data_IF_869188763804
#
_entry.id   IF_869188763804
#
_cell.length_a   1.000
_cell.length_b   1.000
_cell.length_c   1.000
_cell.angle_alpha   90.00
_cell.angle_beta   90.00
_cell.angle_gamma   90.00
#
_symmetry.space_group_name_H-M   'P 1'
#
loop_
_entity.id
_entity.type
_entity.pdbx_description
1 polymer ?
#
# COMPACT_ATOMS: atom_id res chain seq x y z
N UNK A 1 -18.58 -29.44 4.53
CA UNK A 1 -18.95 -27.94 4.26
C UNK A 1 -20.00 -28.34 2.80
N UNK A 2 -21.10 -27.63 3.39
CA UNK A 2 -22.16 -27.56 2.30
C UNK A 2 -21.88 -26.54 1.28
N UNK A 3 -22.73 -26.54 0.06
CA UNK A 3 -22.03 -25.56 -0.60
C UNK A 3 -22.25 -23.86 -0.30
N UNK A 4 -23.53 -23.96 0.60
CA UNK A 4 -23.82 -22.91 1.49
C UNK A 4 -22.82 -22.31 2.44
N UNK A 5 -21.96 -23.14 3.00
CA UNK A 5 -20.68 -22.71 4.12
C UNK A 5 -19.87 -22.16 3.55
N UNK A 6 -19.70 -22.38 1.76
CA UNK A 6 -18.57 -21.94 0.73
C UNK A 6 -19.06 -20.64 0.83
N UNK A 7 -19.98 -20.47 0.44
CA UNK A 7 -20.59 -19.00 -0.42
C UNK A 7 -20.68 -17.53 0.81
N UNK A 8 -21.11 -18.22 1.68
CA UNK A 8 -20.76 -16.99 3.37
C UNK A 8 -19.30 -16.57 3.57
N UNK A 9 -18.62 -18.03 3.51
CA UNK A 9 -17.04 -17.86 4.08
C UNK A 9 -16.14 -16.75 3.01
N UNK A 10 -16.48 -16.90 1.13
CA UNK A 10 -15.94 -16.32 0.39
C UNK A 10 -17.01 -14.74 0.31
N UNK A 11 -18.13 -14.61 1.06
CA UNK A 11 -18.61 -13.48 1.16
C UNK A 11 -17.98 -12.40 2.35
N UNK A 12 -17.93 -12.89 3.55
CA UNK A 12 -16.91 -12.64 4.47
C UNK A 12 -15.42 -12.50 3.82
N UNK A 13 -14.92 -12.92 3.42
CA UNK A 13 -13.78 -12.78 2.80
C UNK A 13 -13.37 -11.49 1.72
N UNK A 14 -14.73 -11.46 0.64
CA UNK A 14 -14.81 -10.16 -0.04
C UNK A 14 -15.44 -8.84 0.81
N UNK A 15 -15.76 -9.37 1.90
CA UNK A 15 -15.92 -7.90 2.95
C UNK A 15 -14.32 -7.65 3.60
N UNK A 16 -13.71 -8.50 4.20
CA UNK A 16 -12.31 -8.03 4.52
C UNK A 16 -11.76 -7.42 3.65
N UNK A 17 -11.49 -7.85 2.59
CA UNK A 17 -10.79 -6.93 1.42
C UNK A 17 -11.82 -5.35 1.36
N UNK A 18 -12.73 -5.09 1.13
CA UNK A 18 -13.72 -4.13 1.19
C UNK A 18 -13.56 -3.20 2.36
N UNK A 19 -13.12 -3.81 3.55
CA UNK A 19 -13.25 -3.59 4.62
C UNK A 19 -11.72 -2.59 4.97
N UNK A 20 -10.66 -3.34 4.84
CA UNK A 20 -9.50 -3.19 4.81
C UNK A 20 -8.92 -1.53 4.21
N UNK A 21 -9.49 -1.89 2.65
CA UNK A 21 -9.86 -0.34 2.12
C UNK A 21 -10.40 0.96 2.61
N UNK A 22 -11.30 0.45 3.29
CA UNK A 22 -12.32 1.30 3.87
C UNK A 22 -11.37 1.72 5.44
N UNK A 23 -10.56 0.89 6.18
CA UNK A 23 -9.66 1.11 7.42
C UNK A 23 -8.60 1.69 6.67
N UNK A 24 -7.79 2.05 5.16
CA UNK A 24 -7.19 3.12 4.74
C UNK A 24 -7.27 3.81 4.73
N UNK A 25 -8.40 4.33 4.04
CA UNK A 25 -9.44 5.87 3.86
C UNK A 25 -9.48 6.33 5.04
N UNK A 26 -9.62 5.54 6.10
CA UNK A 26 -9.99 6.09 7.47
C UNK A 26 -8.79 6.51 7.99
N UNK A 27 -7.61 5.80 8.02
CA UNK A 27 -6.33 6.09 8.62
C UNK A 27 -6.01 7.39 7.82
N UNK A 28 -5.92 7.61 6.61
CA UNK A 28 -5.64 8.78 6.08
C UNK A 28 -6.51 9.81 6.23
N UNK A 29 -7.89 9.82 6.76
CA UNK A 29 -8.59 10.86 7.04
C UNK A 29 -8.19 11.25 8.20
N UNK A 30 -7.75 10.40 9.50
CA UNK A 30 -7.71 10.45 11.03
C UNK A 30 -5.82 10.85 11.26
N UNK A 31 -5.01 10.81 10.40
CA UNK A 31 -3.49 10.44 10.74
C UNK A 31 -3.53 9.69 11.43
N UNK A 32 -3.77 8.36 11.86
CA UNK A 32 -4.06 6.93 12.92
C UNK A 32 -4.00 6.18 12.41
N UNK A 33 -3.10 5.29 12.38
CA UNK A 33 -3.44 3.54 12.50
C UNK A 33 -4.75 3.40 12.62
N UNK A 34 -5.60 2.06 11.85
CA UNK A 34 -6.91 1.55 12.02
C UNK A 34 -6.61 0.11 11.26
N UNK A 35 -6.90 -0.60 12.70
CA UNK A 35 -7.09 -2.05 12.79
C UNK A 35 -8.54 -2.42 12.40
N UNK A 36 -8.96 -3.85 12.10
CA UNK A 36 -9.23 -4.58 11.88
C UNK A 36 -9.79 -5.84 12.75
N UNK A 37 -11.11 -6.47 12.87
CA UNK A 37 -11.19 -7.73 13.35
C UNK A 37 -11.63 -8.37 12.52
N UNK A 38 -11.20 -10.31 12.14
CA UNK A 38 -11.86 -11.01 11.44
C UNK A 38 -12.80 -10.62 11.27
N UNK A 39 -14.04 -10.91 9.90
CA UNK A 39 -15.35 -10.94 9.69
C UNK A 39 -16.18 -11.94 10.36
N UNK A 40 -16.95 -11.36 11.36
CA UNK A 40 -18.24 -12.08 12.07
C UNK A 40 -19.14 -12.37 11.63
N UNK A 41 -20.26 -13.30 11.42
CA UNK A 41 -21.40 -13.52 11.07
C UNK A 41 -22.29 -12.44 12.18
N UNK A 42 -23.42 -12.01 11.94
CA UNK A 42 -24.63 -11.36 12.57
C UNK A 42 -25.14 -12.12 13.13
N UNK A 43 -25.95 -12.91 14.04
CA UNK A 43 -26.62 -13.64 14.39
C UNK A 43 -27.70 -12.64 14.94
N UNK A 44 -27.62 -11.23 15.08
CA UNK A 44 -29.46 -10.56 16.25
C UNK A 44 -28.59 -10.66 17.18
N UNK A 45 -29.40 -8.91 17.61
CA UNK A 45 -29.10 -8.52 19.23
C UNK A 45 -27.70 -8.17 19.32
N UNK A 46 -26.77 -8.42 18.38
CA UNK A 46 -25.45 -8.39 18.88
C UNK A 46 -24.58 -6.79 19.14
N UNK A 47 -25.32 -5.94 18.37
CA UNK A 47 -25.18 -4.66 18.52
C UNK A 47 -26.51 -3.86 19.21
N UNK A 48 -25.96 -3.33 20.93
CA UNK A 48 -26.94 -2.96 21.06
C UNK A 48 -26.83 -1.61 21.53
N UNK A 49 -28.09 -0.62 20.93
CA UNK A 49 -27.86 1.05 21.12
C UNK A 49 -26.97 1.33 22.78
N UNK A 50 -26.57 2.31 22.65
CA UNK A 50 -26.50 3.66 21.29
C UNK A 50 -25.33 4.01 20.95
N UNK A 51 -26.19 3.34 18.99
CA UNK A 51 -25.01 3.34 18.17
C UNK A 51 -25.63 4.34 17.13
N UNK A 52 -24.47 5.37 16.55
CA UNK A 52 -25.17 6.08 15.38
C UNK A 52 -24.76 5.65 13.95
N UNK A 53 -25.98 4.89 13.58
CA UNK A 53 -26.36 4.18 12.39
C UNK A 53 -25.84 5.07 11.14
N UNK A 54 -24.93 5.24 10.34
CA UNK A 54 -24.74 5.25 8.83
C UNK A 54 -24.95 4.35 7.71
N UNK A 55 -25.59 4.36 7.12
CA UNK A 55 -26.44 3.58 6.09
C UNK A 55 -26.47 4.17 4.28
N UNK A 56 -25.13 3.31 3.58
CA UNK A 56 -25.29 3.33 2.02
C UNK A 56 -26.02 1.95 1.77
N UNK A 57 -26.81 2.36 0.60
CA UNK A 57 -26.71 1.17 -0.64
C UNK A 57 -25.66 1.10 -1.37
N UNK A 58 -25.02 -0.20 -1.57
CA UNK A 58 -24.50 -0.45 -2.56
C UNK A 58 -25.70 -0.77 -4.36
N UNK A 59 -24.63 -0.11 -5.27
CA UNK A 59 -25.37 0.74 -6.46
C UNK A 59 -24.78 -0.58 -7.54
N UNK A 60 -25.06 -1.76 -8.71
CA UNK A 60 -24.92 -2.76 -8.97
C UNK A 60 -24.96 -4.00 -8.56
N UNK A 61 -24.94 -4.00 -7.10
CA UNK A 61 -25.20 -5.47 -6.21
C UNK A 61 -26.50 -5.04 -5.20
N UNK A 62 -27.01 -6.01 -5.02
CA UNK A 62 -27.96 -5.77 -3.88
C UNK A 62 -27.44 -6.09 -2.91
N UNK A 63 -27.34 -5.35 -1.79
CA UNK A 63 -26.70 -5.17 -0.21
C UNK A 63 -26.73 -3.79 -0.27
N UNK A 64 -25.78 -3.27 1.39
CA UNK A 64 -26.22 -2.31 2.36
C UNK A 64 -24.57 -2.25 2.81
N UNK A 65 -23.92 -1.41 2.84
CA UNK A 65 -23.16 -0.68 4.17
C UNK A 65 -23.55 -0.06 5.55
N UNK A 66 -23.64 -0.80 6.57
CA UNK A 66 -23.42 0.19 7.64
C UNK A 66 -22.69 0.39 8.62
N UNK A 67 -22.38 1.22 8.76
CA UNK A 67 -21.47 2.01 10.02
C UNK A 67 -21.79 2.36 11.24
N UNK A 68 -22.01 1.41 11.76
CA UNK A 68 -22.36 1.61 13.65
C UNK A 68 -21.43 2.42 14.54
N UNK A 69 -21.56 3.75 14.56
CA UNK A 69 -20.49 4.12 15.72
C UNK A 69 -21.20 3.89 17.14
N UNK A 70 -20.07 3.40 17.85
CA UNK A 70 -20.51 3.49 19.30
C UNK A 70 -20.73 5.25 19.75
N UNK A 71 -21.42 5.67 20.69
CA UNK A 71 -22.04 6.85 20.96
C UNK A 71 -20.45 8.15 21.07
N UNK A 72 -19.51 7.16 22.07
CA UNK A 72 -18.43 8.06 21.84
C UNK A 72 -17.35 7.90 21.34
N UNK A 73 -17.66 7.57 20.29
CA UNK A 73 -16.83 7.25 18.88
C UNK A 73 -17.13 8.39 17.92
N UNK A 74 -18.36 8.09 18.03
CA UNK A 74 -19.34 9.44 16.47
C UNK A 74 -19.05 10.37 17.37
N UNK A 75 -19.32 11.09 18.61
CA UNK A 75 -18.49 12.10 18.86
C UNK A 75 -17.11 13.07 18.94
N UNK A 76 -16.24 11.66 19.30
CA UNK A 76 -14.60 12.03 19.33
C UNK A 76 -14.94 12.05 17.68
N UNK A 77 -14.91 11.31 16.56
CA UNK A 77 -14.93 11.59 15.11
C UNK A 77 -15.15 12.82 14.60
N UNK A 78 -16.68 13.35 15.08
CA UNK A 78 -17.21 14.53 14.58
C UNK A 78 -16.18 15.52 15.07
N UNK A 79 -15.92 15.63 16.25
CA UNK A 79 -15.33 16.81 17.04
C UNK A 79 -13.76 16.86 16.27
N UNK A 80 -12.53 15.73 16.01
CA UNK A 80 -11.73 15.48 15.18
C UNK A 80 -11.98 15.97 13.91
N UNK A 81 -13.04 15.77 12.91
CA UNK A 81 -13.08 16.30 12.00
C UNK A 81 -13.76 17.84 11.58
N UNK A 82 -14.60 18.47 12.66
CA UNK A 82 -15.10 20.06 12.91
C UNK A 82 -13.84 20.70 13.04
N UNK A 83 -12.73 20.41 14.11
CA UNK A 83 -11.46 21.07 14.35
C UNK A 83 -12.06 21.92 15.94
N UNK A 84 -13.43 21.36 16.83
CA UNK A 84 -13.79 21.88 17.50
C UNK A 84 -13.96 20.87 18.65
N UNK A 85 -14.36 21.03 19.68
CA UNK A 85 -14.50 20.46 21.16
C UNK A 85 -15.79 21.08 21.40
N UNK A 86 -16.69 20.06 21.05
CA UNK A 86 -18.47 20.79 20.90
C UNK A 86 -19.10 20.01 22.39
N UNK A 87 -18.35 19.06 23.15
CA UNK A 87 -18.70 19.24 24.48
C UNK A 87 -20.24 18.63 24.68
N UNK A 88 -20.19 17.38 24.76
CA UNK A 88 -21.92 16.87 25.58
C UNK A 88 -22.57 15.87 24.55
N UNK A 89 -24.06 15.78 24.04
CA UNK A 89 -24.52 14.92 23.88
C UNK A 89 -24.83 15.03 22.56
N UNK A 90 -24.86 13.82 21.62
CA UNK A 90 -25.28 14.11 20.05
C UNK A 90 -25.97 14.96 19.76
N UNK A 91 -25.70 15.97 18.53
CA UNK A 91 -26.48 16.54 18.47
C UNK A 91 -26.85 16.39 16.30
N UNK A 92 -27.39 17.34 15.40
CA UNK A 92 -27.77 17.00 14.24
C UNK A 92 -26.22 17.31 13.88
N UNK A 93 -25.73 18.23 14.76
CA UNK A 93 -24.04 18.66 13.98
C UNK A 93 -23.01 17.80 13.59
N UNK A 94 -23.01 16.39 14.59
CA UNK A 94 -21.96 15.47 14.81
C UNK A 94 -22.52 14.68 13.50
N UNK A 95 -23.66 14.94 12.81
CA UNK A 95 -24.06 13.51 12.15
C UNK A 95 -23.20 13.43 10.64
N UNK A 96 -23.10 15.37 10.11
CA UNK A 96 -22.65 15.03 8.71
C UNK A 96 -20.59 14.92 8.55
N UNK A 97 -20.55 15.01 9.64
CA UNK A 97 -18.96 14.33 9.70
C UNK A 97 -19.10 13.14 9.41
N UNK A 98 -19.84 11.97 10.38
CA UNK A 98 -20.10 10.71 10.38
C UNK A 98 -20.24 10.64 8.67
N UNK A 99 -21.59 11.25 8.17
CA UNK A 99 -21.22 10.74 6.92
C UNK A 99 -20.23 10.83 5.94
N UNK A 100 -19.71 12.03 6.20
CA UNK A 100 -18.48 12.32 5.17
C UNK A 100 -17.20 11.53 5.40
N UNK A 101 -16.98 10.86 6.81
CA UNK A 101 -15.94 9.56 7.37
C UNK A 101 -16.62 8.40 6.15
N UNK A 102 -18.15 8.31 6.47
CA UNK A 102 -18.86 6.78 6.21
C UNK A 102 -19.32 6.87 4.49
N UNK A 103 -18.67 8.04 3.86
CA UNK A 103 -18.72 8.05 2.34
C UNK A 103 -17.01 7.45 2.24
N UNK A 104 -16.71 8.21 2.74
CA UNK A 104 -15.05 7.65 2.18
C UNK A 104 -14.31 6.09 2.31
N UNK A 105 -14.82 5.90 3.52
CA UNK A 105 -14.69 4.44 3.85
C UNK A 105 -15.90 3.24 2.58
N UNK A 106 -17.12 4.21 2.31
CA UNK A 106 -17.75 3.27 1.51
C UNK A 106 -17.31 3.44 0.07
N UNK A 107 -16.62 4.36 -0.52
CA UNK A 107 -16.43 4.74 -1.88
C UNK A 107 -14.90 3.62 -2.04
N UNK A 108 -13.90 3.39 -0.72
CA UNK A 108 -12.68 2.61 -0.85
C UNK A 108 -13.28 0.90 -1.06
N UNK A 109 -14.64 0.64 -0.50
CA UNK A 109 -14.95 -0.50 0.12
C UNK A 109 -15.51 -0.53 -1.54
N UNK A 110 -16.63 0.17 -2.36
CA UNK A 110 -17.19 -0.14 -3.57
C UNK A 110 -16.04 -0.33 -4.52
N UNK A 111 -14.61 0.26 -4.06
CA UNK A 111 -14.10 0.52 -5.31
C UNK A 111 -13.09 -0.63 -5.43
N UNK A 112 -13.15 -1.43 -4.16
CA UNK A 112 -12.28 -2.08 -4.23
C UNK A 112 -12.91 -3.59 -4.31
N UNK A 113 -14.25 -3.81 -4.26
CA UNK A 113 -15.00 -4.50 -4.80
C UNK A 113 -15.41 -4.74 -6.54
N UNK A 114 -15.21 -3.44 -6.79
CA UNK A 114 -15.37 -3.14 -8.26
C UNK A 114 -13.96 -3.61 -8.93
N UNK A 115 -12.92 -3.26 -8.48
CA UNK A 115 -11.83 -4.09 -9.08
C UNK A 115 -11.81 -5.48 -9.00
N UNK A 116 -12.18 -6.29 -8.02
CA UNK A 116 -12.13 -7.38 -7.58
C UNK A 116 -13.24 -8.39 -8.70
N UNK A 117 -14.53 -7.55 -9.21
CA UNK A 117 -15.19 -7.89 -10.02
C UNK A 117 -14.89 -7.73 -11.53
N UNK A 118 -13.89 -6.94 -11.95
CA UNK A 118 -13.96 -5.88 -12.66
C UNK A 118 -15.18 -5.28 -13.93
N UNK A 119 -15.35 -4.74 -12.79
CA UNK A 119 -17.15 -4.00 -12.84
C UNK A 119 -17.05 -2.89 -12.03
N UNK A 120 -18.04 -1.42 -12.58
CA UNK A 120 -18.11 -0.46 -12.46
C UNK A 120 -19.22 -0.68 -11.02
N UNK A 121 -18.97 -0.77 -9.61
CA UNK A 121 -19.86 -0.37 -8.49
C UNK A 121 -19.42 0.46 -8.15
N UNK A 122 -20.94 1.03 -6.88
CA UNK A 122 -20.78 2.40 -6.59
C UNK A 122 -21.72 2.10 -5.33
N UNK A 123 -21.85 3.66 -4.73
CA UNK A 123 -22.66 3.08 -3.44
C UNK A 123 -23.33 4.62 -4.00
N UNK A 124 -24.69 5.00 -2.60
CA UNK A 124 -25.66 6.15 -2.40
C UNK A 124 -24.50 6.79 -1.43
N UNK A 125 -24.86 8.17 -1.51
CA UNK A 125 -24.73 9.15 -0.24
C UNK A 125 -25.42 8.49 1.29
N UNK A 126 -24.18 8.12 2.24
CA UNK A 126 -24.43 7.42 2.93
C UNK A 126 -25.45 8.68 3.91
N UNK A 127 -26.71 7.84 4.28
CA UNK A 127 -27.34 8.63 5.37
C UNK A 127 -27.16 8.03 6.72
N UNK A 128 -27.62 9.40 7.88
CA UNK A 128 -28.16 8.55 8.89
C UNK A 128 -29.39 8.21 9.02
N UNK A 129 -29.57 7.10 10.19
CA UNK A 129 -30.75 6.33 9.94
C UNK A 129 -31.09 5.57 11.69
N UNK A 130 -32.48 5.94 12.09
CA UNK A 130 -32.92 5.52 13.46
C UNK A 130 -32.53 4.28 14.10
N UNK A 131 -32.89 3.47 13.21
CA UNK A 131 -33.05 1.99 13.37
C UNK A 131 -31.91 1.07 13.41
N UNK A 132 -32.18 -0.02 14.55
CA UNK A 132 -31.35 -0.70 15.02
C UNK A 132 -30.15 -1.48 14.05
N UNK A 133 -29.50 -1.86 14.05
CA UNK A 133 -28.87 -2.85 12.91
C UNK A 133 -29.72 -3.87 12.25
N UNK A 134 -30.06 -4.41 13.89
CA UNK A 134 -31.12 -6.00 13.31
C UNK A 134 -32.21 -5.37 12.28
N UNK A 135 -32.86 -4.78 12.59
CA UNK A 135 -33.88 -4.13 11.87
C UNK A 135 -33.52 -3.84 9.94
N UNK A 136 -32.09 -2.77 9.82
CA UNK A 136 -31.76 -2.92 8.63
C UNK A 136 -31.30 -4.25 8.02
N UNK A 137 -30.61 -5.01 8.33
CA UNK A 137 -30.42 -6.15 8.22
C UNK A 137 -31.29 -7.37 7.78
N UNK A 138 -32.18 -7.55 7.66
CA UNK A 138 -33.41 -8.18 8.10
C UNK A 138 -33.94 -8.77 6.81
N UNK A 139 -33.58 -10.42 6.85
CA UNK A 139 -33.61 -11.23 5.24
C UNK A 139 -32.09 -11.50 4.45
N UNK A 140 -31.27 -10.15 5.39
CA UNK A 140 -29.83 -10.14 4.32
C UNK A 140 -29.05 -11.31 4.95
N UNK A 141 -27.91 -12.16 4.50
CA UNK A 141 -26.71 -12.38 4.92
C UNK A 141 -26.39 -11.07 5.46
N UNK A 142 -25.06 -10.90 6.65
CA UNK A 142 -24.78 -9.85 7.31
C UNK A 142 -23.72 -10.23 7.85
N UNK A 143 -22.44 -9.75 7.51
CA UNK A 143 -21.33 -9.62 8.73
C UNK A 143 -20.75 -8.64 8.99
N UNK A 144 -20.09 -8.43 10.57
CA UNK A 144 -19.67 -7.02 10.98
C UNK A 144 -17.31 -7.66 11.00
N UNK A 145 -17.33 -6.24 10.59
CA UNK A 145 -15.45 -6.22 11.02
C UNK A 145 -15.56 -4.72 12.20
N UNK A 146 -15.06 -5.15 13.31
CA UNK A 146 -14.66 -4.27 14.16
C UNK A 146 -13.59 -3.12 13.33
N UNK A 147 -13.65 -1.84 13.12
CA UNK A 147 -12.83 -1.20 13.04
C UNK A 147 -12.49 -0.76 14.23
N UNK A 148 -11.32 -0.28 14.18
CA UNK A 148 -10.64 -0.08 15.63
C UNK A 148 -9.13 0.55 16.02
N UNK A 149 -8.84 1.38 16.61
CA UNK A 149 -7.92 2.59 16.96
C UNK A 149 -7.18 2.73 18.14
N UNK A 150 -5.99 2.06 18.78
CA UNK A 150 -5.37 1.73 19.75
C UNK A 150 -6.32 0.91 20.75
N UNK A 151 -6.89 0.01 20.16
CA UNK A 151 -7.74 -0.91 20.67
C UNK A 151 -9.12 -0.50 20.95
N UNK A 152 -9.47 1.03 20.76
CA UNK A 152 -10.95 1.38 20.74
C UNK A 152 -11.52 1.26 19.59
N UNK A 153 -12.93 0.83 19.70
CA UNK A 153 -12.97 0.53 18.41
C UNK A 153 -14.30 2.03 17.76
N UNK A 154 -13.90 2.30 16.73
CA UNK A 154 -14.86 3.38 16.25
C UNK A 154 -15.83 3.05 15.90
N UNK A 155 -16.13 1.72 14.87
CA UNK A 155 -17.29 1.52 14.47
C UNK A 155 -17.65 0.27 14.52
N UNK A 156 -18.72 -0.61 14.34
CA UNK A 156 -18.49 -1.94 13.09
C UNK A 156 -19.26 -1.60 11.88
N UNK A 157 -18.08 -2.22 10.93
CA UNK A 157 -18.51 -1.63 9.52
C UNK A 157 -19.40 -3.27 9.00
N UNK A 158 -20.54 -2.82 9.06
CA UNK A 158 -21.56 -3.85 8.73
C UNK A 158 -21.71 -4.24 7.11
N UNK A 159 -21.47 -5.23 6.42
CA UNK A 159 -21.61 -5.39 4.70
C UNK A 159 -23.12 -6.51 4.96
N UNK A 160 -24.22 -6.46 4.49
CA UNK A 160 -25.20 -7.05 4.16
C UNK A 160 -25.79 -7.31 3.09
N UNK A 161 -26.15 -8.49 1.99
CA UNK A 161 -26.31 -8.94 0.87
C UNK A 161 -27.76 -9.37 1.04
N UNK A 162 -28.36 -9.06 0.30
CA UNK A 162 -29.77 -9.56 0.40
C UNK A 162 -29.47 -11.00 -0.83
N UNK A 163 -30.15 -12.03 -0.67
CA UNK A 163 -30.11 -13.48 -1.07
C UNK A 163 -29.68 -13.47 -2.60
N UNK A 164 -30.56 -12.48 -3.29
CA UNK A 164 -30.55 -12.12 -4.81
C UNK A 164 -29.00 -11.49 -4.78
N UNK A 165 -28.90 -10.49 -4.10
CA UNK A 165 -27.03 -9.64 -3.82
C UNK A 165 -26.20 -11.19 -3.89
N UNK A 166 -25.97 -11.96 -3.22
CA UNK A 166 -24.97 -13.00 -2.53
C UNK A 166 -25.14 -13.83 -4.15
N UNK A 167 -26.39 -14.70 -4.83
CA UNK A 167 -26.26 -15.28 -6.19
C UNK A 167 -25.78 -14.31 -7.15
N UNK A 168 -26.08 -12.95 -7.59
CA UNK A 168 -25.32 -12.21 -8.29
C UNK A 168 -23.73 -11.76 -8.02
N UNK A 169 -23.44 -12.35 -6.82
CA UNK A 169 -22.09 -11.91 -6.65
C UNK A 169 -21.77 -13.08 -7.07
N UNK A 170 -21.86 -14.69 -6.94
CA UNK A 170 -21.38 -15.79 -7.40
C UNK A 170 -21.76 -16.35 -8.52
N UNK A 171 -22.35 -15.60 -9.56
CA UNK A 171 -23.06 -15.96 -10.51
C UNK A 171 -22.30 -14.75 -11.40
N UNK A 172 -21.24 -13.72 -10.70
CA UNK A 172 -21.04 -13.10 -11.66
C UNK A 172 -19.86 -13.62 -12.77
N UNK A 173 -19.56 -13.91 -14.05
CA UNK A 173 -18.93 -13.80 -15.15
C UNK A 173 -17.72 -12.76 -14.55
N UNK A 174 -16.41 -13.15 -13.77
CA UNK A 174 -15.08 -12.30 -13.62
C UNK A 174 -14.36 -12.93 -15.11
N UNK A 175 -14.39 -11.95 -16.30
CA UNK A 175 -13.58 -12.21 -17.21
C UNK A 175 -12.49 -13.05 -17.50
N UNK A 176 -11.84 -12.99 -16.50
CA UNK A 176 -10.14 -13.98 -16.37
C UNK A 176 -9.71 -14.98 -16.25
N UNK A 177 -10.93 -15.14 -15.58
CA UNK A 177 -10.74 -16.39 -14.27
C UNK A 177 -11.61 -17.74 -14.66
N UNK A 178 -11.70 -18.20 -15.58
CA UNK A 178 -11.78 -19.65 -16.04
C UNK A 178 -10.65 -21.05 -15.30
N UNK A 179 -9.68 -20.29 -14.57
CA UNK A 179 -8.75 -21.39 -14.10
C UNK A 179 -8.86 -21.47 -12.67
N UNK A 180 -10.43 -21.04 -12.33
CA UNK A 180 -10.21 -21.08 -10.25
C UNK A 180 -11.03 -22.39 -10.31
N UNK A 181 -11.38 -23.15 -9.77
CA UNK A 181 -12.23 -23.77 -9.52
C UNK A 181 -13.53 -23.74 -8.68
N UNK A 182 -13.52 -22.79 -8.20
CA UNK A 182 -14.55 -21.87 -7.53
C UNK A 182 -14.58 -20.57 -6.73
N UNK A 183 -15.64 -20.04 -6.62
CA UNK A 183 -15.43 -17.95 -6.22
C UNK A 183 -14.66 -18.32 -4.79
N UNK A 184 -14.89 -19.18 -4.22
CA UNK A 184 -14.23 -19.12 -3.16
C UNK A 184 -12.73 -19.21 -2.91
N UNK A 185 -12.48 -20.57 -3.50
CA UNK A 185 -11.00 -20.75 -3.96
C UNK A 185 -10.26 -19.19 -4.55
N UNK A 186 -11.07 -18.36 -5.72
CA UNK A 186 -10.93 -16.89 -6.15
C UNK A 186 -10.46 -15.98 -4.65
N UNK A 187 -11.49 -16.05 -3.80
CA UNK A 187 -11.52 -15.26 -2.63
C UNK A 187 -10.42 -14.91 -2.01
N UNK A 188 -9.99 -16.46 -1.25
CA UNK A 188 -9.19 -17.22 -0.50
C UNK A 188 -7.69 -16.87 -1.34
N UNK A 189 -7.92 -16.74 -2.87
CA UNK A 189 -6.65 -16.78 -3.28
C UNK A 189 -6.05 -15.15 -3.24
N UNK A 190 -6.90 -14.07 -3.42
CA UNK A 190 -6.81 -12.53 -3.60
C UNK A 190 -6.95 -11.86 -1.89
N UNK A 191 -7.57 -12.43 -0.72
CA UNK A 191 -7.01 -12.31 0.16
C UNK A 191 -5.79 -12.31 0.91
N UNK A 192 -4.83 -13.75 0.05
CA UNK A 192 -3.46 -13.51 0.62
C UNK A 192 -3.05 -12.91 0.00
N UNK A 193 -3.11 -12.45 -1.54
CA UNK A 193 -2.26 -11.34 -2.44
C UNK A 193 -2.31 -10.02 -1.45
N UNK A 194 -3.64 -9.50 -1.05
CA UNK A 194 -4.10 -8.32 -0.39
C UNK A 194 -3.64 -8.12 0.79
N UNK A 195 -3.32 -8.81 2.46
CA UNK A 195 -2.53 -9.13 3.29
C UNK A 195 -0.72 -9.10 3.10
N UNK A 196 -0.62 -9.83 1.99
CA UNK A 196 1.18 -9.37 1.46
C UNK A 196 1.42 -7.91 0.63
N UNK A 197 0.03 -6.97 0.27
CA UNK A 197 -0.07 -5.67 0.13
C UNK A 197 0.12 -5.02 0.73
N UNK A 198 -1.13 -5.21 1.60
CA UNK A 198 -1.08 -4.13 3.31
C UNK A 198 0.38 -4.61 4.14
N UNK A 199 1.02 -5.53 3.66
CA UNK A 199 2.25 -5.97 4.79
C UNK A 199 3.50 -4.76 3.90
N UNK A 200 3.42 -5.16 2.96
CA UNK A 200 3.93 -4.20 2.01
C UNK A 200 4.20 -2.61 2.13
N UNK A 201 2.58 -2.24 1.68
CA UNK A 201 2.10 -0.81 2.35
C UNK A 201 2.59 0.01 4.08
N UNK A 202 2.69 -1.25 4.35
CA UNK A 202 3.52 -1.11 6.21
C UNK A 202 4.61 -0.47 5.94
N UNK A 203 6.02 -0.64 4.98
CA UNK A 203 7.17 -0.33 4.89
C UNK A 203 7.18 0.84 4.06
N UNK A 204 6.49 1.74 3.66
CA UNK A 204 6.18 3.15 2.92
C UNK A 204 6.23 3.85 3.74
N UNK A 205 6.01 3.84 4.88
CA UNK A 205 5.82 5.00 5.82
C UNK A 205 7.65 5.16 6.68
N UNK A 206 8.24 4.42 6.44
CA UNK A 206 9.71 4.46 7.06
C UNK A 206 10.45 5.49 5.93
N UNK A 207 10.83 6.55 5.92
CA UNK A 207 11.99 7.37 5.24
C UNK A 207 13.48 7.20 5.60
N UNK A 208 13.93 6.29 4.44
CA UNK A 208 15.58 6.21 4.30
C UNK A 208 16.05 7.08 3.94
N UNK A 209 16.96 7.52 4.90
CA UNK A 209 18.12 8.24 4.81
C UNK A 209 18.93 8.72 3.40
N UNK A 210 18.41 9.74 2.99
CA UNK A 210 19.33 10.31 1.34
C UNK A 210 20.83 9.80 1.10
N UNK A 211 21.39 9.97 2.24
CA UNK A 211 22.69 9.42 2.39
C UNK A 211 22.31 7.38 2.53
N UNK A 212 22.15 7.22 2.91
CA UNK A 212 21.63 5.63 2.40
C UNK A 212 21.31 5.12 1.42
N UNK A 213 20.19 5.94 0.71
CA UNK A 213 19.88 5.95 -0.91
C UNK A 213 21.19 6.59 -2.20
N UNK A 214 22.12 7.45 -1.54
CA UNK A 214 23.33 7.92 -2.23
C UNK A 214 24.30 6.41 -1.88
N UNK A 215 24.18 5.96 -1.14
CA UNK A 215 25.62 4.75 -1.25
C UNK A 215 24.84 3.68 -2.11
N UNK A 216 23.72 3.90 -1.75
CA UNK A 216 23.32 2.38 -2.92
C UNK A 216 23.39 2.89 -4.05
N UNK A 217 23.15 3.82 -4.53
CA UNK A 217 23.13 4.58 -5.95
C UNK A 217 24.67 4.61 -6.18
N UNK A 218 25.68 4.87 -5.90
CA UNK A 218 27.07 4.60 -5.45
C UNK A 218 27.76 3.15 -5.63
N UNK A 219 27.37 2.42 -5.10
CA UNK A 219 27.30 1.34 -4.82
C UNK A 219 27.39 0.38 -6.59
N UNK A 220 28.65 0.93 -7.52
CA UNK A 220 28.45 0.73 -9.03
C UNK A 220 29.44 -0.80 -8.66
N UNK A 221 30.00 -1.14 -8.11
CA UNK A 221 30.71 -2.44 -8.06
C UNK A 221 29.85 -3.88 -7.29
N UNK A 222 30.30 -5.12 -7.95
CA UNK A 222 29.45 -6.04 -7.14
C UNK A 222 29.76 -5.97 -5.84
N UNK A 223 30.98 -6.50 -5.51
CA UNK A 223 31.59 -6.04 -4.00
C UNK A 223 30.53 -5.33 -2.88
N UNK A 224 30.73 -3.56 -3.62
CA UNK A 224 29.73 -2.96 -3.06
C UNK A 224 28.31 -2.74 -2.69
N UNK A 225 27.97 -3.68 -3.74
CA UNK A 225 26.74 -3.27 -3.61
C UNK A 225 25.80 -4.65 -3.20
N UNK A 226 26.68 -5.74 -3.01
CA UNK A 226 25.99 -6.96 -2.61
C UNK A 226 26.54 -6.84 -0.70
N UNK A 227 27.53 -6.31 -0.67
CA UNK A 227 27.30 -5.55 1.01
C UNK A 227 26.63 -4.34 1.72
N UNK A 228 25.82 -4.24 0.52
CA UNK A 228 25.10 -2.56 0.63
C UNK A 228 24.00 -2.90 1.76
N UNK A 229 23.90 -1.49 2.53
CA UNK A 229 23.24 -1.63 3.98
C UNK A 229 21.79 -1.14 3.15
N UNK A 230 21.31 -0.75 2.29
CA UNK A 230 19.84 -0.47 1.51
C UNK A 230 19.75 -1.40 0.78
N UNK A 231 20.47 -2.14 0.48
CA UNK A 231 19.97 -3.61 -0.72
C UNK A 231 19.86 -4.59 0.55
N UNK A 232 20.53 -4.39 1.56
CA UNK A 232 20.06 -5.32 2.37
C UNK A 232 18.84 -5.45 3.34
N UNK A 233 18.27 -4.31 3.46
CA UNK A 233 16.78 -3.66 3.68
C UNK A 233 15.73 -4.04 3.15
N UNK A 234 15.86 -3.75 1.53
CA UNK A 234 15.24 -4.06 0.63
C UNK A 234 14.70 -5.37 1.10
N UNK A 235 15.61 -6.31 0.76
CA UNK A 235 15.50 -7.78 0.87
C UNK A 235 14.68 -8.06 1.82
N UNK A 236 15.08 -7.77 2.83
CA UNK A 236 14.70 -8.69 4.21
C UNK A 236 13.62 -7.86 4.25
N UNK A 237 12.83 -6.56 4.23
CA UNK A 237 11.71 -6.00 4.19
C UNK A 237 10.62 -7.00 3.49
N UNK A 238 11.20 -7.39 2.09
CA UNK A 238 9.93 -7.77 1.21
C UNK A 238 9.75 -9.23 1.40
N UNK A 239 11.17 -10.00 2.35
CA UNK A 239 10.82 -10.94 2.63
C UNK A 239 10.02 -11.14 3.74
N UNK A 240 9.77 -10.16 4.77
CA UNK A 240 9.01 -10.04 6.23
C UNK A 240 7.52 -9.97 5.32
N UNK A 241 7.60 -9.28 4.26
CA UNK A 241 5.88 -9.26 4.11
C UNK A 241 5.55 -10.33 3.24
N UNK A 242 6.20 -11.38 2.95
CA UNK A 242 5.96 -12.96 2.73
C UNK A 242 5.59 -13.16 1.32
N UNK A 243 6.27 -12.07 -0.05
CA UNK A 243 6.13 -12.13 -1.01
C UNK A 243 6.95 -13.74 -1.93
N UNK A 244 7.94 -14.51 -0.89
CA UNK A 244 8.60 -14.91 -1.20
C UNK A 244 9.45 -15.47 -0.08
N UNK A 245 10.46 -16.59 -0.02
CA UNK A 245 10.84 -16.86 1.53
C UNK A 245 12.32 -16.50 0.93
N UNK A 246 13.01 -16.35 0.10
CA UNK A 246 14.02 -15.46 -0.72
C UNK A 246 14.18 -14.72 -1.78
N UNK A 247 14.55 -13.54 -1.59
CA UNK A 247 14.68 -12.13 -2.07
C UNK A 247 15.57 -11.91 -2.47
N UNK A 248 16.46 -11.38 -3.74
CA UNK A 248 17.15 -10.92 -4.16
C UNK A 248 16.90 -10.37 -4.78
N UNK A 249 18.06 -8.84 -4.72
CA UNK A 249 18.09 -7.64 -5.59
C UNK A 249 19.30 -7.59 -6.15
N UNK A 250 19.68 -7.71 -7.98
CA UNK A 250 20.91 -7.67 -8.56
C UNK A 250 20.66 -6.30 -8.95
N UNK A 251 21.61 -5.67 -9.42
CA UNK A 251 21.88 -4.46 -10.02
C UNK A 251 22.49 -5.23 -11.98
N UNK A 252 21.18 -4.71 -12.61
CA UNK A 252 21.91 -4.86 -14.09
C UNK A 252 22.09 -4.02 -14.76
N UNK A 253 21.96 -2.87 -14.69
CA UNK A 253 22.25 -1.64 -15.26
C UNK A 253 22.46 -0.41 -14.55
N UNK A 254 22.77 0.99 -14.51
CA UNK A 254 22.73 2.22 -13.77
C UNK A 254 20.74 2.45 -12.89
N UNK A 255 20.41 2.13 -13.96
CA UNK A 255 18.84 2.23 -13.54
C UNK A 255 18.17 1.24 -13.60
N UNK A 256 18.46 -0.08 -13.88
CA UNK A 256 17.82 -1.34 -13.76
C UNK A 256 18.07 -2.50 -12.59
N UNK A 257 17.37 -2.63 -12.33
CA UNK A 257 17.27 -3.57 -11.26
C UNK A 257 16.19 -5.37 -11.17
N UNK A 258 17.18 -6.30 -11.05
CA UNK A 258 16.08 -7.59 -10.88
C UNK A 258 16.45 -7.90 -9.23
N UNK A 259 14.56 -7.83 -9.17
CA UNK A 259 13.99 -8.35 -7.92
C UNK A 259 13.59 -9.73 -8.01
N UNK A 260 14.53 -10.72 -7.58
CA UNK A 260 14.63 -11.86 -8.27
C UNK A 260 13.84 -12.85 -6.68
N UNK A 261 12.59 -13.28 -7.06
CA UNK A 261 11.79 -13.83 -5.38
C UNK A 261 11.91 -15.60 -6.29
N UNK A 262 12.25 -15.87 -5.07
CA UNK A 262 12.44 -17.78 -4.96
C UNK A 262 11.23 -18.15 -3.84
N UNK A 263 10.60 -19.22 -4.43
CA UNK A 263 9.60 -20.01 -3.91
C UNK A 263 8.02 -18.80 -3.45
N UNK A 264 8.23 -18.14 -4.42
CA UNK A 264 7.02 -16.78 -4.88
C UNK A 264 5.73 -17.14 -4.52
N UNK A 265 5.42 -16.61 -3.21
CA UNK A 265 4.05 -16.67 -2.77
C UNK A 265 2.62 -16.59 -3.33
N UNK A 266 2.87 -15.12 -4.32
CA UNK A 266 2.12 -14.74 -5.08
C UNK A 266 1.50 -15.96 -6.10
N UNK A 267 2.94 -16.19 -6.68
CA UNK A 267 2.51 -17.69 -7.72
C UNK A 267 2.06 -18.97 -7.16
N UNK A 268 2.24 -18.81 -5.64
CA UNK A 268 1.82 -20.03 -4.95
C UNK A 268 0.27 -19.71 -4.49
N UNK A 269 -0.15 -19.01 -4.79
CA UNK A 269 -1.66 -18.19 -4.49
C UNK A 269 -2.96 -18.10 -5.14
N UNK A 270 -2.02 -18.03 -6.46
CA UNK A 270 -2.42 -17.87 -7.71
C UNK A 270 -2.97 -19.41 -8.85
N UNK A 271 -4.07 -19.62 -9.03
CA UNK A 271 -4.10 -20.44 -10.12
C UNK A 271 -3.15 -20.91 -11.26
N UNK A 272 -2.95 -22.04 -11.36
CA UNK A 272 -1.40 -22.31 -12.20
C UNK A 272 -2.20 -22.41 -13.83
N UNK A 273 -2.11 -20.92 -14.35
CA UNK A 273 -2.41 -20.80 -16.16
C UNK A 273 -1.63 -21.42 -16.83
N UNK A 274 -0.31 -21.51 -16.69
CA UNK A 274 0.90 -22.29 -17.42
C UNK A 274 1.31 -20.55 -17.90
N UNK A 275 1.02 -18.53 -17.53
CA UNK A 275 1.57 -17.69 -17.97
C UNK A 275 2.00 -17.29 -16.35
N UNK A 276 2.50 -16.09 -16.87
CA UNK A 276 2.67 -14.99 -15.92
C UNK A 276 1.50 -14.22 -15.38
N UNK A 277 1.93 -14.24 -13.72
CA UNK A 277 0.72 -14.15 -12.67
C UNK A 277 1.26 -12.97 -11.87
N UNK A 278 2.39 -13.20 -11.66
CA UNK A 278 2.98 -12.37 -10.27
C UNK A 278 3.06 -11.02 -10.59
N UNK A 279 2.61 -10.25 -11.95
CA UNK A 279 2.65 -8.61 -12.37
C UNK A 279 1.53 -8.12 -11.41
N UNK A 280 0.42 -9.15 -10.97
CA UNK A 280 -0.96 -8.77 -10.12
C UNK A 280 0.10 -7.82 -8.91
N UNK A 281 0.98 -8.27 -8.26
CA UNK A 281 1.92 -7.03 -7.35
C UNK A 281 2.79 -5.91 -7.58
N UNK A 282 2.96 -6.08 -8.86
CA UNK A 282 3.84 -5.09 -9.21
C UNK A 282 3.79 -3.23 -9.17
N UNK A 283 3.03 -3.00 -8.92
CA UNK A 283 1.88 -1.93 -7.99
C UNK A 283 2.67 -1.61 -7.21
N UNK A 284 2.28 -2.87 -6.34
CA UNK A 284 2.55 -2.42 -4.72
C UNK A 284 3.98 -2.88 -4.59
N UNK A 285 4.90 -3.36 -5.38
CA UNK A 285 6.21 -3.23 -5.28
C UNK A 285 7.05 -2.01 -5.92
N UNK A 286 6.22 -1.45 -7.02
CA UNK A 286 6.61 -0.41 -7.74
C UNK A 286 6.46 0.86 -6.43
N UNK A 287 4.91 1.17 -5.74
CA UNK A 287 5.28 1.82 -4.60
C UNK A 287 5.80 1.36 -3.43
N UNK A 288 6.56 0.41 -2.88
CA UNK A 288 7.53 0.12 -2.17
C UNK A 288 8.85 0.88 -2.41
N UNK A 289 9.50 0.47 -3.33
CA UNK A 289 10.54 1.01 -4.21
C UNK A 289 10.54 2.84 -4.16
N UNK A 290 9.64 3.09 -4.55
CA UNK A 290 9.01 4.39 -4.65
C UNK A 290 9.29 5.01 -3.75
N UNK A 291 8.85 4.85 -2.68
CA UNK A 291 8.47 5.54 -1.04
C UNK A 291 10.50 5.36 -0.70
N UNK A 292 10.75 4.04 -0.58
CA UNK A 292 11.72 3.94 0.07
C UNK A 292 13.12 4.60 0.14
N UNK A 293 12.89 4.39 -1.83
CA UNK A 293 14.19 5.33 -2.65
C UNK A 293 14.01 7.29 -2.67
N UNK A 294 12.48 7.03 -2.59
CA UNK A 294 12.18 8.55 -2.86
C UNK A 294 12.34 8.37 -4.42
N UNK A 295 12.34 7.60 -5.45
CA UNK A 295 12.87 7.58 -6.84
C UNK A 295 11.70 6.97 -7.82
N UNK A 296 11.14 7.68 -8.40
CA UNK A 296 9.93 7.11 -9.36
C UNK A 296 10.45 6.15 -10.11
N UNK A 297 9.89 5.21 -10.19
CA UNK A 297 10.25 3.52 -10.81
C UNK A 297 9.29 2.98 -11.50
N UNK A 298 9.24 2.22 -12.78
CA UNK A 298 8.44 1.38 -13.28
C UNK A 298 8.83 -0.05 -12.93
N UNK A 299 8.40 -1.12 -12.69
CA UNK A 299 8.21 -2.27 -12.26
C UNK A 299 7.48 -3.53 -13.28
N UNK A 300 8.24 -4.29 -13.70
CA UNK A 300 7.21 -5.61 -14.58
C UNK A 300 7.84 -6.50 -14.42
N UNK A 301 7.03 -7.74 -14.85
CA UNK A 301 7.59 -9.40 -14.63
C UNK A 301 7.85 -9.34 -15.99
N UNK A 302 9.19 -9.99 -15.62
CA UNK A 302 10.04 -10.95 -17.29
C UNK A 302 10.36 -11.92 -16.48
N UNK A 303 9.88 -12.83 -15.89
CA UNK A 303 10.05 -14.06 -15.99
C UNK A 303 9.20 -14.57 -14.48
N UNK A 304 8.43 -15.60 -14.55
CA UNK A 304 7.72 -16.47 -13.45
C UNK A 304 8.03 -17.95 -13.39
N UNK A 305 7.60 -18.67 -12.23
CA UNK A 305 7.49 -20.00 -12.46
C UNK A 305 6.33 -20.35 -12.83
N UNK A 306 5.18 -19.72 -12.87
CA UNK A 306 4.06 -20.59 -13.59
C UNK A 306 4.49 -20.63 -14.75
N UNK A 307 4.85 -19.59 -15.63
CA UNK A 307 5.25 -20.35 -17.18
C UNK A 307 6.87 -20.68 -17.20
N UNK A 308 7.33 -21.30 -16.09
CA UNK A 308 8.10 -22.46 -16.40
C UNK A 308 9.27 -22.14 -16.20
N UNK A 309 9.47 -20.34 -15.31
CA UNK A 309 10.94 -20.08 -14.97
C UNK A 309 11.15 -20.83 -13.55
N UNK A 310 12.21 -21.13 -13.30
CA UNK A 310 13.16 -21.01 -12.21
C UNK A 310 12.55 -20.26 -11.01
N UNK A 311 12.40 -19.01 -11.22
CA UNK A 311 12.32 -17.84 -10.36
C UNK A 311 11.49 -17.23 -10.47
N UNK A 312 10.51 -16.32 -10.28
CA UNK A 312 9.78 -15.27 -10.49
C UNK A 312 11.06 -13.85 -10.57
N UNK A 313 10.66 -12.97 -11.66
CA UNK A 313 11.97 -11.94 -11.66
C UNK A 313 11.18 -10.47 -11.53
N UNK A 314 10.99 -9.53 -11.43
CA UNK A 314 10.28 -8.16 -11.48
C UNK A 314 11.53 -7.07 -12.51
N UNK A 315 11.85 -6.88 -12.57
CA UNK A 315 12.17 -5.57 -13.36
C UNK A 315 11.82 -4.52 -13.05
N UNK A 316 12.69 -3.56 -12.12
CA UNK A 316 12.44 -2.23 -11.70
C UNK A 316 13.33 -1.45 -12.29
N UNK A 317 12.73 0.27 -13.18
CA UNK A 317 13.10 0.61 -14.03
C UNK A 317 13.16 2.09 -13.07
N UNK A 318 14.35 2.77 -12.31
CA UNK A 318 14.18 4.24 -11.69
C UNK A 318 14.56 5.24 -12.77
N UNK A 319 13.30 6.04 -12.10
CA UNK A 319 13.55 7.67 -13.52
C UNK A 319 14.65 8.22 -12.94
N UNK A 320 14.99 8.34 -14.13
CA UNK A 320 16.91 8.97 -14.41
C UNK A 320 16.83 10.43 -13.59
N UNK A 321 16.17 11.18 -13.96
CA UNK A 321 15.58 12.63 -12.85
C UNK A 321 16.22 12.40 -11.72
N UNK A 322 15.26 11.30 -11.06
CA UNK A 322 15.28 11.55 -9.76
C UNK A 322 16.69 11.09 -9.07
N UNK A 323 16.79 9.85 -9.44
CA UNK A 323 18.51 9.16 -9.39
C UNK A 323 19.71 10.21 -9.27
N UNK A 324 19.19 10.98 -10.41
CA UNK A 324 20.66 12.48 -10.60
C UNK A 324 20.08 13.00 -9.62
N UNK A 325 19.05 13.57 -9.15
CA UNK A 325 19.12 14.13 -7.89
C UNK A 325 19.32 13.70 -6.52
N UNK A 326 19.78 12.47 -6.33
CA UNK A 326 20.27 12.08 -5.06
C UNK A 326 21.40 11.38 -5.08
N UNK A 327 22.16 10.75 -6.05
CA UNK A 327 23.20 9.90 -5.98
C UNK A 327 24.46 11.03 -6.12
N UNK A 328 24.69 12.37 -5.96
CA UNK A 328 26.05 12.74 -6.46
C UNK A 328 26.36 13.59 -4.99
N UNK A 329 28.04 14.02 -4.66
CA UNK A 329 28.42 14.30 -4.07
C UNK A 329 28.72 15.79 -4.42
N UNK A 330 29.43 16.86 -2.91
CA UNK A 330 29.80 17.94 -3.70
C UNK A 330 30.75 18.14 -4.63
N UNK A 331 31.80 16.97 -4.59
CA UNK A 331 33.25 16.90 -5.19
C UNK A 331 32.84 16.16 -6.83
N UNK A 332 31.34 15.59 -7.01
CA UNK A 332 31.22 15.42 -8.27
C UNK A 332 30.94 16.86 -9.04
N UNK A 333 30.19 17.68 -8.41
CA UNK A 333 29.92 19.01 -9.12
C UNK A 333 30.70 19.63 -9.15
N UNK A 334 31.77 19.76 -8.50
CA UNK A 334 33.36 20.70 -8.61
C UNK A 334 33.85 19.73 -9.63
N UNK A 335 33.84 18.55 -9.68
CA UNK A 335 34.64 18.08 -11.40
C UNK A 335 34.13 17.84 -12.52
N UNK A 336 32.44 18.36 -12.44
CA UNK A 336 32.15 19.04 -13.72
C UNK A 336 32.11 19.97 -13.97
N UNK A 337 32.08 21.00 -12.50
CA UNK A 337 32.14 22.24 -13.41
C UNK A 337 33.53 22.89 -13.79
N UNK A 338 34.54 22.19 -13.49
CA UNK A 338 36.04 22.67 -13.57
C UNK A 338 35.98 21.95 -14.93
N UNK A 339 35.50 20.46 -15.71
CA UNK A 339 35.42 20.19 -16.83
C UNK A 339 34.42 20.90 -17.82
N UNK A 340 33.60 21.26 -17.51
CA UNK A 340 32.77 22.38 -18.21
C UNK A 340 33.40 23.86 -18.75
N UNK A 341 34.12 24.09 -17.76
CA UNK A 341 34.61 25.46 -18.09
C UNK A 341 36.13 25.58 -18.99
N UNK A 342 36.49 23.67 -18.99
CA UNK A 342 38.01 23.58 -19.94
C UNK A 342 39.32 23.54 -18.91
N UNK A 343 38.99 23.59 -17.09
CA UNK A 343 39.91 23.77 -16.33
C UNK A 343 40.30 22.15 -15.71
N UNK A 344 41.24 23.03 -15.26
CA UNK A 344 42.04 21.35 -14.54
C UNK A 344 41.31 20.85 -13.43
N UNK A 345 40.46 19.56 -13.31
CA UNK A 345 40.09 19.19 -12.26
C UNK A 345 40.57 18.59 -11.49
N UNK A 346 40.48 18.17 -9.99
CA UNK A 346 41.27 17.50 -8.95
C UNK A 346 40.75 16.01 -9.32
N UNK A 347 40.88 15.14 -10.09
CA UNK A 347 40.31 13.82 -10.30
C UNK A 347 40.20 13.13 -9.28
N UNK A 348 39.14 12.51 -8.76
CA UNK A 348 38.84 11.80 -7.54
C UNK A 348 38.30 10.58 -8.07
N UNK A 349 39.38 8.87 -8.33
CA UNK A 349 38.50 7.92 -8.55
C UNK A 349 37.55 7.36 -8.79
N UNK A 350 36.96 7.78 -7.20
CA UNK A 350 35.44 7.17 -7.25
C UNK A 350 34.81 8.01 -7.86
N UNK A 351 34.71 9.26 -7.22
CA UNK A 351 34.07 9.80 -8.26
C UNK A 351 34.12 10.12 -10.20
N UNK A 352 35.00 9.70 -10.34
CA UNK A 352 35.25 9.65 -11.40
C UNK A 352 34.55 8.38 -12.57
N UNK A 353 34.83 7.47 -11.59
CA UNK A 353 34.02 6.10 -11.85
C UNK A 353 32.70 6.20 -11.82
N UNK A 354 32.11 6.56 -10.80
CA UNK A 354 30.17 7.12 -10.78
C UNK A 354 29.73 7.70 -11.93
N UNK A 355 30.41 9.15 -12.30
CA UNK A 355 30.09 10.03 -13.43
C UNK A 355 29.95 9.23 -14.44
N UNK A 356 30.98 8.29 -14.50
CA UNK A 356 31.51 7.12 -16.28
C UNK A 356 30.22 6.56 -16.14
N UNK A 357 29.82 5.74 -14.72
CA UNK A 357 28.66 4.73 -14.99
C UNK A 357 27.52 5.45 -15.24
N UNK A 358 27.21 6.32 -14.96
CA UNK A 358 25.87 7.48 -14.93
C UNK A 358 25.96 7.81 -16.22
N UNK A 359 27.03 7.99 -17.18
CA UNK A 359 27.25 8.34 -18.46
C UNK A 359 27.57 10.35 -18.09
N UNK A 360 27.28 10.56 -17.29
CA UNK A 360 27.69 12.32 -16.94
C UNK A 360 29.43 12.70 -17.48
N UNK A 361 30.30 11.56 -17.49
CA UNK A 361 31.77 11.50 -18.53
C UNK A 361 31.82 10.82 -18.99
N UNK A 362 33.05 10.99 -19.72
CA UNK A 362 33.27 9.73 -20.60
C UNK A 362 34.79 10.29 -21.00
N UNK A 363 35.51 9.83 -20.62
CA UNK A 363 37.31 10.00 -20.98
C UNK A 363 37.55 10.79 -20.69
N UNK A 364 37.59 11.11 -19.52
CA UNK A 364 37.66 12.58 -18.45
C UNK A 364 37.37 13.98 -19.01
N UNK A 365 36.26 13.80 -19.95
CA UNK A 365 35.54 14.96 -20.39
C UNK A 365 33.91 14.41 -20.25
N UNK A 366 33.39 15.75 -20.06
CA UNK A 366 31.89 15.88 -19.51
C UNK A 366 31.17 16.23 -21.09
N UNK A 367 30.37 14.90 -20.46
CA UNK A 367 28.92 14.29 -21.64
C UNK A 367 28.14 15.38 -21.94
N UNK A 368 27.52 15.31 -23.20
CA UNK A 368 25.88 16.38 -23.03
C UNK A 368 24.94 16.71 -21.69
N UNK A 369 24.71 14.61 -21.56
CA UNK A 369 24.29 14.44 -20.36
C UNK A 369 24.66 15.10 -18.74
N UNK A 370 26.06 14.87 -19.03
CA UNK A 370 26.95 15.82 -17.85
C UNK A 370 26.68 17.41 -17.58
N UNK A 371 26.14 18.03 -19.06
CA UNK A 371 25.94 19.64 -18.59
C UNK A 371 24.98 19.92 -18.62
N UNK A 372 23.39 19.32 -18.87
CA UNK A 372 22.73 19.13 -18.53
C UNK A 372 22.28 18.75 -17.17
N UNK A 373 22.63 17.87 -16.58
CA UNK A 373 22.91 17.61 -14.86
C UNK A 373 23.55 18.15 -14.07
N UNK A 374 24.76 19.33 -14.38
CA UNK A 374 24.61 20.35 -14.12
C UNK A 374 23.66 21.67 -13.81
N UNK A 375 23.19 21.93 -14.95
CA UNK A 375 22.15 23.04 -15.18
C UNK A 375 21.03 22.60 -14.32
N UNK A 376 20.78 21.56 -13.41
CA UNK A 376 19.76 21.13 -13.35
C UNK A 376 20.42 21.13 -11.62
N UNK A 377 21.41 20.96 -11.32
CA UNK A 377 22.16 20.74 -9.73
C UNK A 377 22.50 22.33 -9.41
N UNK A 378 22.54 23.22 -10.48
CA UNK A 378 22.59 24.30 -9.98
C UNK A 378 21.35 25.22 -9.64
N UNK A 379 20.54 25.25 -10.29
CA UNK A 379 19.05 25.34 -9.79
C UNK A 379 18.36 24.81 -9.28
N UNK A 380 18.54 23.38 -8.69
CA UNK A 380 18.37 22.63 -7.69
C UNK A 380 18.02 23.18 -6.07
N UNK A 381 17.15 22.90 -5.14
CA UNK A 381 17.52 23.37 -3.45
C UNK A 381 18.04 21.98 -3.04
N UNK A 382 18.98 22.38 -2.31
CA UNK A 382 19.76 21.01 -1.75
C UNK A 382 18.84 20.50 -0.84
N UNK A 383 18.53 18.89 -1.02
CA UNK A 383 17.60 18.22 0.06
C UNK A 383 18.63 18.26 1.23
N UNK A 384 17.62 18.38 2.23
CA UNK A 384 18.58 17.98 3.82
C UNK A 384 18.67 16.54 3.88
N UNK A 385 19.93 16.31 4.50
CA UNK A 385 20.21 15.30 4.80
C UNK A 385 19.99 15.08 6.54
N UNK A 386 18.96 14.32 6.94
CA UNK A 386 18.31 13.92 8.27
C UNK A 386 19.20 12.57 8.65
N UNK A 387 19.85 12.10 9.59
CA UNK A 387 20.15 11.29 10.34
C UNK A 387 18.87 10.56 11.30
N UNK A 388 18.55 9.68 10.66
CA UNK A 388 17.41 8.19 11.22
C UNK A 388 18.10 7.28 12.08
N UNK A 389 18.06 7.38 12.87
CA UNK A 389 18.44 6.02 13.65
C UNK A 389 17.39 4.66 13.28
N UNK A 390 17.91 3.83 13.00
CA UNK A 390 17.16 2.18 13.14
C UNK A 390 16.14 1.98 12.00
N UNK A 391 16.36 3.44 11.07
CA UNK A 391 15.46 3.39 9.83
C UNK A 391 15.85 2.11 8.89
N UNK A 392 16.54 0.94 9.11
CA UNK A 392 16.23 -0.72 8.99
C UNK A 392 16.04 -2.00 9.62
N UNK A 393 16.20 -1.20 10.80
CA UNK A 393 15.14 -2.13 12.09
C UNK A 393 14.02 -2.84 11.90
N UNK A 394 13.58 -3.74 11.00
CA UNK A 394 12.22 -4.06 10.72
C UNK A 394 11.26 -4.54 11.82
N UNK A 395 11.63 -4.81 12.69
CA UNK A 395 10.97 -4.99 14.22
C UNK A 395 10.51 -3.63 14.54
N UNK A 396 11.15 -2.82 14.79
CA UNK A 396 10.92 -1.22 15.53
C UNK A 396 10.15 -0.78 14.22
N UNK A 397 10.19 -1.06 12.96
CA UNK A 397 9.69 -0.34 11.59
C UNK A 397 7.87 -1.04 11.81
N UNK A 398 7.82 -2.41 12.21
CA UNK A 398 6.47 -2.98 12.34
C UNK A 398 5.56 -2.37 14.06
N UNK A 399 6.84 -2.45 14.92
CA UNK A 399 6.54 -2.04 16.16
C UNK A 399 6.06 -0.61 16.33
N UNK A 400 6.64 0.27 15.07
CA UNK A 400 6.69 1.74 15.21
C UNK A 400 5.12 1.97 14.88
N UNK A 401 4.11 0.79 14.19
CA UNK A 401 2.81 1.24 13.88
C UNK A 401 2.23 1.11 15.53
N UNK A 402 2.86 0.98 16.51
CA UNK A 402 2.39 1.20 18.11
C UNK A 402 2.82 2.03 18.59
N UNK A 403 3.47 2.68 18.05
CA UNK A 403 4.24 3.97 19.21
C UNK A 403 3.64 5.38 18.65
N UNK A 404 2.87 5.98 19.89
CA UNK A 404 1.92 7.50 19.79
C UNK A 404 3.27 8.35 19.17
N UNK A 405 2.70 9.11 17.89
CA UNK A 405 3.58 10.36 18.26
C UNK A 405 2.57 11.32 19.28
N UNK A 406 3.63 11.86 20.28
CA UNK A 406 2.71 12.94 20.81
C UNK A 406 2.11 13.66 20.29
N UNK A 407 0.72 14.50 20.25
CA UNK A 407 -0.09 15.71 19.39
C UNK A 407 1.38 16.21 19.40
N UNK A 408 1.04 17.34 17.99
CA UNK A 408 2.29 19.28 18.10
C UNK A 408 1.55 20.08 19.45
N UNK A 409 0.24 19.37 20.21
CA UNK A 409 -0.13 20.24 21.33
C UNK A 409 1.01 19.64 22.88
N UNK A 410 1.70 19.48 22.71
CA UNK A 410 2.46 19.27 23.51
C UNK A 410 4.01 19.57 24.11
N UNK A 411 3.87 20.47 23.55
CA UNK A 411 5.59 21.52 24.18
C UNK A 411 4.88 22.18 24.82
#
# INVERSE_FOLDING_TARGET
>A
MNEFDLDLSALMELGNIGASHSATALSEMMGKKVSLTSPQPVTGGEIKPPYICILSNLLGIKGVLIFAFPLPSALKIAEYMLEVNVGGELSEFHIPPLQQVSKSMADAFVNALGEFFGKELDCTVPLHVEDNVDSLIRGAEAFKIEVRTDEELICHLIFALTKEGVEGIMESEVPEFEEYGSFGEMVSSFEKLFDMESRIEGFILNKVPLKEIRKFLRAITPDKFENNRLKRYLENALEYTGIGNKISLHRIEPLKYHLRVEECNVCRNLPNSGKKSCFTTNTALGRFFRENLGIDNEVIEIKCIKAGDEACIHEISLERIDVLSCFYEPKDIEILKALSNGENAEMDAESVRVLEYYGLLKDNQITDLGKVFLTFVENATPRREEDIEGWDDLNKIDSSKDVEEAPPWQI
#
